data_IF_005077133478
#
_entry.id   IF_005077133478
#
_cell.length_a   1.000
_cell.length_b   1.000
_cell.length_c   1.000
_cell.angle_alpha   90.00
_cell.angle_beta   90.00
_cell.angle_gamma   90.00
#
_symmetry.space_group_name_H-M   'P 1'
#
loop_
_entity.id
_entity.type
_entity.pdbx_description
1 polymer ?
#
# COMPACT_ATOMS: atom_id res chain seq x y z
N UNK A 1 -13.83 19.81 3.53
CA UNK A 1 -14.25 18.38 3.92
C UNK A 1 -13.61 17.61 2.94
N UNK A 2 -14.06 16.12 2.85
CA UNK A 2 -13.38 15.69 2.23
C UNK A 2 -13.75 15.76 0.53
N UNK A 3 -14.82 16.34 0.86
CA UNK A 3 -15.68 16.48 -0.60
C UNK A 3 -14.80 18.09 -1.62
N UNK A 4 -14.81 18.92 -0.28
CA UNK A 4 -13.95 20.40 -0.94
C UNK A 4 -12.47 19.86 -1.23
N UNK A 5 -12.01 18.61 -0.86
CA UNK A 5 -11.06 18.54 -0.98
C UNK A 5 -10.27 17.75 -2.52
N UNK A 6 -11.54 17.41 -2.93
CA UNK A 6 -11.40 16.21 -3.99
C UNK A 6 -11.29 15.01 -3.61
N UNK A 7 -10.71 14.73 -2.55
CA UNK A 7 -10.36 13.06 -1.91
C UNK A 7 -12.00 12.14 -1.87
N UNK A 8 -12.79 12.67 -1.78
CA UNK A 8 -14.05 12.10 -0.79
C UNK A 8 -14.39 10.55 -1.62
N UNK A 9 -13.91 10.05 -2.78
CA UNK A 9 -14.17 8.91 -3.99
C UNK A 9 -12.87 8.36 -3.18
N UNK A 10 -11.64 9.02 -3.37
CA UNK A 10 -10.21 8.08 -3.05
C UNK A 10 -10.50 7.80 -1.76
N UNK A 11 -11.10 8.08 -0.84
CA UNK A 11 -10.85 7.69 0.74
C UNK A 11 -11.95 6.99 0.70
N UNK A 12 -13.01 6.68 -0.16
CA UNK A 12 -13.98 5.18 -0.04
C UNK A 12 -13.36 4.24 -0.77
N UNK A 13 -12.43 4.55 -2.10
CA UNK A 13 -12.01 3.06 -2.56
C UNK A 13 -10.64 2.44 -1.91
N UNK A 14 -10.26 3.43 -1.39
CA UNK A 14 -8.59 3.12 -0.25
C UNK A 14 -9.51 2.41 0.86
N UNK A 15 -10.33 2.85 1.57
CA UNK A 15 -11.47 1.91 2.82
C UNK A 15 -11.23 1.20 2.21
N UNK A 16 -12.16 0.91 0.96
CA UNK A 16 -12.73 -0.34 0.66
C UNK A 16 -11.84 -1.30 -0.04
N UNK A 17 -10.64 -0.61 -0.08
CA UNK A 17 -8.95 -1.56 -0.33
C UNK A 17 -8.67 -2.49 1.00
N UNK A 18 -8.78 -1.61 2.20
CA UNK A 18 -8.25 -2.36 3.52
C UNK A 18 -9.47 -3.04 4.07
N UNK A 19 -11.07 -3.13 3.42
CA UNK A 19 -11.71 -4.01 3.84
C UNK A 19 -11.76 -5.12 2.68
N UNK A 20 -11.27 -5.11 1.51
CA UNK A 20 -10.81 -6.54 1.15
C UNK A 20 -9.29 -7.03 1.38
N UNK A 21 -8.74 -6.41 2.22
CA UNK A 21 -7.23 -7.37 2.41
C UNK A 21 -6.06 -6.68 2.66
N UNK A 22 -5.73 -5.13 1.42
CA UNK A 22 -4.80 -4.26 1.25
C UNK A 22 -3.95 -3.87 2.51
N UNK A 23 -3.11 -4.53 2.67
CA UNK A 23 -2.52 -3.46 4.26
C UNK A 23 -3.19 -4.30 5.73
N UNK A 24 -4.07 -4.80 5.25
CA UNK A 24 -4.91 -5.08 6.64
C UNK A 24 -4.77 -7.20 6.79
N UNK A 25 -4.54 -7.72 5.75
CA UNK A 25 -4.54 -9.02 5.65
C UNK A 25 -3.44 -9.55 5.34
N UNK A 26 -2.18 -8.60 5.24
CA UNK A 26 -0.76 -8.90 4.54
C UNK A 26 -0.45 -10.47 5.52
N UNK A 27 -0.01 -10.09 6.96
CA UNK A 27 0.22 -10.74 7.97
C UNK A 27 -0.22 -11.86 8.03
N UNK A 28 -1.76 -11.97 7.93
CA UNK A 28 -2.55 -13.43 8.06
C UNK A 28 -2.11 -14.36 6.48
N UNK A 29 -2.19 -13.79 6.00
CA UNK A 29 -1.69 -14.09 4.67
C UNK A 29 -0.27 -14.66 4.31
N UNK A 30 0.94 -14.23 5.33
CA UNK A 30 2.16 -14.59 5.48
C UNK A 30 3.06 -13.53 4.20
N UNK A 31 2.41 -12.65 4.21
CA UNK A 31 2.99 -11.40 3.16
C UNK A 31 3.85 -10.68 2.96
N UNK A 32 4.39 -10.63 4.28
CA UNK A 32 5.00 -9.59 5.15
C UNK A 32 6.45 -10.66 6.16
N UNK A 33 7.56 -10.33 6.15
CA UNK A 33 8.63 -10.38 7.20
C UNK A 33 8.48 -9.69 8.23
N UNK A 34 8.44 -10.31 9.37
CA UNK A 34 8.73 -9.09 10.52
C UNK A 34 10.29 -9.38 10.66
N UNK A 35 11.10 -8.14 10.87
CA UNK A 35 12.20 -8.54 11.64
C UNK A 35 12.10 -7.93 12.84
N UNK A 36 11.70 -6.41 13.17
CA UNK A 36 11.60 -5.42 13.72
C UNK A 36 9.97 -4.76 14.26
N UNK A 37 10.22 -3.89 15.39
CA UNK A 37 8.60 -3.64 15.60
C UNK A 37 8.98 -1.86 14.75
N UNK A 38 7.69 -1.62 14.03
CA UNK A 38 6.54 -2.95 13.67
C UNK A 38 7.16 -3.58 12.68
N UNK A 39 6.26 -4.44 12.83
CA UNK A 39 6.90 -5.99 12.14
C UNK A 39 6.57 -6.05 10.96
N UNK A 40 7.11 -5.49 9.71
CA UNK A 40 6.52 -5.01 8.58
C UNK A 40 7.33 -4.61 7.61
N UNK A 41 8.68 -5.57 7.88
CA UNK A 41 10.12 -5.20 7.39
C UNK A 41 10.12 -5.04 5.58
N UNK A 42 9.68 -5.96 5.35
CA UNK A 42 9.40 -6.66 3.84
C UNK A 42 8.46 -7.53 3.38
N UNK A 43 7.55 -6.95 1.79
CA UNK A 43 6.81 -7.45 1.26
C UNK A 43 7.39 -8.75 0.88
N UNK A 44 6.51 -9.75 0.59
CA UNK A 44 6.89 -11.42 0.29
C UNK A 44 6.37 -11.77 -1.24
N UNK A 45 5.14 -11.03 -1.20
CA UNK A 45 4.12 -11.99 -1.83
C UNK A 45 4.47 -12.10 -3.67
N UNK A 46 4.58 -12.87 -4.21
CA UNK A 46 5.56 -12.55 -5.52
C UNK A 46 5.23 -11.97 -6.59
N UNK A 47 3.77 -11.28 -6.80
CA UNK A 47 2.46 -10.96 -7.83
C UNK A 47 3.20 -9.40 -7.48
N UNK A 48 2.78 -8.85 -6.35
CA UNK A 48 3.18 -7.70 -5.87
C UNK A 48 4.72 -7.42 -6.13
N UNK A 49 5.34 -7.92 -5.92
CA UNK A 49 7.12 -7.96 -6.26
C UNK A 49 7.33 -7.98 -7.99
N UNK A 50 6.59 -9.11 -8.69
CA UNK A 50 6.63 -8.55 -10.22
C UNK A 50 5.93 -7.43 -10.22
N UNK A 51 5.11 -6.69 -10.17
CA UNK A 51 4.40 -5.59 -10.69
C UNK A 51 5.69 -4.12 -10.01
N UNK A 52 6.00 -3.91 -8.70
CA UNK A 52 7.12 -3.44 -8.35
C UNK A 52 8.20 -3.75 -9.35
N UNK A 53 8.85 -4.58 -9.62
CA UNK A 53 10.18 -4.67 -10.87
C UNK A 53 9.66 -3.86 -12.04
N UNK A 54 8.50 -3.33 -12.35
CA UNK A 54 8.34 -2.42 -13.65
C UNK A 54 8.15 -1.29 -13.31
N UNK A 55 8.04 -0.53 -12.02
CA UNK A 55 8.21 0.52 -11.44
C UNK A 55 9.94 0.54 -11.31
N UNK A 56 10.04 2.30 -11.55
CA UNK A 56 11.31 3.06 -11.42
C UNK A 56 11.18 4.15 -10.18
N UNK A 57 12.51 4.50 -9.56
CA UNK A 57 11.96 5.25 -8.51
C UNK A 57 12.12 5.60 -7.17
N UNK A 58 12.25 4.02 -7.12
CA UNK A 58 12.48 3.04 -5.20
C UNK A 58 13.40 2.14 -5.74
N UNK A 59 14.65 1.97 -4.99
CA UNK A 59 16.05 0.96 -4.92
C UNK A 59 15.24 -0.02 -3.93
N UNK A 60 14.48 -0.07 -3.22
CA UNK A 60 14.62 -0.91 -2.34
C UNK A 60 14.27 -2.71 -3.16
N UNK A 61 14.25 -3.60 -2.30
CA UNK A 61 14.74 -4.91 -3.13
C UNK A 61 13.11 -5.88 -3.25
N UNK A 62 11.90 -5.35 -2.68
CA UNK A 62 10.79 -5.36 -3.10
C UNK A 62 10.09 -3.68 -2.81
N UNK A 63 8.31 -4.15 -2.72
CA UNK A 63 7.57 -2.65 -2.47
C UNK A 63 8.26 -2.10 -0.90
N UNK A 64 8.34 -1.15 -0.92
CA UNK A 64 8.62 -0.54 0.61
C UNK A 64 7.08 -0.29 1.26
N UNK A 65 6.91 -0.83 2.47
CA UNK A 65 5.80 -0.90 3.36
C UNK A 65 6.18 0.26 4.15
N UNK A 66 4.93 1.29 4.46
CA UNK A 66 5.29 2.45 5.21
C UNK A 66 5.29 1.88 6.86
N UNK A 67 6.77 2.54 6.91
CA UNK A 67 7.65 2.41 8.54
C UNK A 67 7.99 4.03 8.88
N UNK A 68 7.06 4.87 9.09
CA UNK A 68 7.29 6.19 9.38
C UNK A 68 7.07 6.54 11.10
N UNK A 69 8.34 7.17 11.53
CA UNK A 69 8.89 6.96 12.82
C UNK A 69 7.74 8.60 13.19
N UNK A 70 7.75 9.76 12.34
CA UNK A 70 6.77 10.70 12.46
C UNK A 70 5.36 10.34 12.02
N UNK A 71 4.94 9.49 11.97
CA UNK A 71 3.74 9.17 11.74
C UNK A 71 3.44 8.17 11.75
N UNK A 72 3.26 7.26 13.15
CA UNK A 72 3.01 5.99 13.29
C UNK A 72 1.51 4.88 12.92
N UNK A 73 0.84 6.03 13.22
CA UNK A 73 -0.42 5.67 12.80
C UNK A 73 -0.86 4.67 11.74
N UNK A 74 -0.14 4.83 10.81
CA UNK A 74 0.22 4.25 9.37
C UNK A 74 1.23 2.88 9.13
N UNK A 75 1.58 2.66 10.02
CA UNK A 75 2.54 1.68 9.86
C UNK A 75 2.06 0.38 9.25
N UNK A 76 2.82 -0.26 8.32
CA UNK A 76 2.35 -1.68 8.29
C UNK A 76 1.00 -2.05 7.45
N UNK A 77 0.38 -0.82 7.13
CA UNK A 77 -1.04 -1.28 6.30
C UNK A 77 -1.19 -0.43 4.87
N UNK A 78 -0.16 0.17 4.63
CA UNK A 78 0.43 0.90 3.43
C UNK A 78 1.63 0.77 3.06
N UNK A 79 1.64 0.98 1.62
CA UNK A 79 2.60 1.27 0.71
C UNK A 79 3.36 2.65 1.19
N UNK A 80 4.88 2.81 1.14
CA UNK A 80 5.74 3.90 1.53
C UNK A 80 5.65 5.37 0.70
N UNK A 81 4.87 5.97 1.06
CA UNK A 81 4.56 7.86 0.98
C UNK A 81 5.49 7.73 -0.26
N UNK A 82 6.91 8.02 0.62
CA UNK A 82 8.02 8.64 0.07
C UNK A 82 8.31 7.97 -1.20
N UNK A 83 7.82 6.68 -1.38
CA UNK A 83 8.52 5.70 -2.79
C UNK A 83 7.37 5.75 -3.55
N UNK A 84 6.28 5.99 -3.22
CA UNK A 84 4.51 5.90 -4.03
C UNK A 84 3.51 7.01 -4.39
N UNK A 85 3.98 8.56 -3.35
CA UNK A 85 3.24 9.19 -3.42
C UNK A 85 2.12 9.50 -3.51
N UNK A 86 1.72 9.36 -5.03
CA UNK A 86 -0.17 9.17 -4.85
C UNK A 86 -0.26 8.25 -5.58
N UNK A 87 0.22 6.87 -5.40
CA UNK A 87 -0.90 5.82 -5.46
C UNK A 87 -1.49 5.47 -3.83
N UNK A 88 -3.11 4.96 -4.48
CA UNK A 88 -3.91 5.43 -3.91
C UNK A 88 -4.35 4.90 -2.20
N UNK A 89 -3.22 3.78 -1.73
CA UNK A 89 -2.79 2.44 -0.93
C UNK A 89 -1.57 3.20 0.15
N UNK A 90 -1.41 4.22 -0.26
CA UNK A 90 0.06 4.72 0.63
C UNK A 90 -1.35 5.65 2.12
N UNK A 91 -0.53 6.00 3.13
CA UNK A 91 -0.72 6.41 4.66
C UNK A 91 -1.42 7.75 3.95
N UNK A 92 -1.33 8.59 3.54
CA UNK A 92 -1.64 9.78 2.79
C UNK A 92 -2.04 9.99 1.51
N UNK A 93 -3.39 10.15 0.81
CA UNK A 93 -4.16 11.09 -0.02
C UNK A 93 -3.27 12.54 -0.45
N UNK A 94 -3.03 12.72 -1.64
CA UNK A 94 -2.81 13.87 -2.26
C UNK A 94 -3.91 14.22 -2.45
N UNK A 95 -4.13 15.67 -1.90
CA UNK A 95 -5.48 16.64 -2.13
C UNK A 95 -5.50 17.09 -3.49
N UNK A 96 -6.45 17.86 -3.83
CA UNK A 96 -6.84 18.33 -5.45
C UNK A 96 -6.04 17.69 -6.95
N UNK A 97 -5.56 16.29 -6.66
CA UNK A 97 -4.59 15.48 -7.67
C UNK A 97 -5.42 14.01 -7.62
N UNK A 98 -5.50 13.41 -8.37
CA UNK A 98 -5.92 11.76 -8.43
C UNK A 98 -5.30 11.06 -7.59
N UNK A 99 -5.61 10.41 -6.89
CA UNK A 99 -4.70 8.72 -6.19
C UNK A 99 -5.07 7.86 -7.03
N UNK A 100 -4.47 7.13 -7.60
CA UNK A 100 -4.66 5.70 -8.43
C UNK A 100 -4.24 4.64 -7.54
N UNK A 101 -5.00 4.01 -7.64
CA UNK A 101 -4.89 2.66 -7.27
C UNK A 101 -3.82 1.86 -8.66
N UNK A 102 -2.88 1.18 -8.01
CA UNK A 102 -1.76 0.57 -8.91
C UNK A 102 -2.05 -0.82 -9.52
N UNK A 103 -1.26 -1.04 -10.31
CA UNK A 103 -1.00 -2.92 -10.35
C UNK A 103 -0.60 -3.51 -9.28
N UNK A 104 0.33 -2.56 -8.64
CA UNK A 104 0.99 -3.19 -7.18
C UNK A 104 0.10 -3.74 -6.31
N UNK A 105 -0.87 -2.50 -5.97
CA UNK A 105 -2.10 -2.81 -5.22
C UNK A 105 -2.87 -3.41 -5.11
N UNK A 106 -3.35 -3.87 -6.87
CA UNK A 106 -3.58 -5.18 -7.00
C UNK A 106 -3.65 -6.48 -7.07
N UNK A 107 -2.03 -6.29 -7.25
CA UNK A 107 -1.25 -7.78 -7.14
C UNK A 107 -1.24 -8.41 -5.83
N UNK A 108 -1.59 -7.31 -4.86
CA UNK A 108 -1.53 -7.81 -3.25
C UNK A 108 -2.68 -8.36 -3.33
N UNK A 109 -3.90 -8.39 -3.80
CA UNK A 109 -5.13 -9.30 -3.71
C UNK A 109 -4.81 -10.50 -4.99
N UNK A 110 -4.09 -10.43 -5.55
CA UNK A 110 -3.88 -11.59 -6.36
C UNK A 110 -3.03 -12.77 -5.62
N UNK A 111 -2.21 -12.34 -4.51
CA UNK A 111 -1.40 -12.65 -3.50
C UNK A 111 -2.10 -12.77 -2.53
N UNK A 112 -3.04 -12.49 -2.35
CA UNK A 112 -3.99 -13.30 -1.05
C UNK A 112 -5.17 -13.99 -2.08
N UNK A 113 -4.94 -14.29 -3.24
CA UNK A 113 -5.73 -15.45 -4.03
C UNK A 113 -7.18 -14.74 -4.32
N UNK A 114 -7.26 -14.02 -4.65
CA UNK A 114 -8.32 -13.07 -5.35
C UNK A 114 -7.76 -13.19 -6.73
N UNK A 115 -9.09 -13.91 -8.15
CA UNK A 115 -9.24 -13.25 -9.02
C UNK A 115 -9.77 -11.48 -9.55
N UNK A 116 -8.55 -11.43 -10.21
CA UNK A 116 -7.94 -10.17 -10.79
C UNK A 116 -7.48 -9.88 -12.07
#
# INVERSE_FOLDING_TARGET
NLRSAGTYEAVILHEMGHVLGIGTLWDDNGLIASSFRPGCDSYMGPNAIREYQQLSGCTSRGPPIEINAFRPSTDCGHWADLCFGRELMTGYLSAGVHNSLSRLSVATLEDMNYEV
#
